data_IF_514098699948
#
_entry.id   IF_514098699948
#
_cell.length_a   1.000
_cell.length_b   1.000
_cell.length_c   1.000
_cell.angle_alpha   90.00
_cell.angle_beta   90.00
_cell.angle_gamma   90.00
#
_symmetry.space_group_name_H-M   'P 1'
#
loop_
_entity.id
_entity.type
_entity.pdbx_description
1 polymer ?
#
# COMPACT_ATOMS: atom_id res chain seq x y z
N UNK A 1 23.76 -6.96 6.40
CA UNK A 1 22.60 -6.91 7.13
C UNK A 1 21.20 -7.35 6.91
N UNK A 2 20.72 -8.58 7.09
CA UNK A 2 19.57 -9.09 6.89
C UNK A 2 18.13 -8.55 7.81
N UNK A 3 17.95 -7.59 7.20
CA UNK A 3 16.69 -7.18 7.99
C UNK A 3 15.33 -7.85 8.03
N UNK A 4 15.11 -8.61 8.96
CA UNK A 4 13.65 -8.74 8.88
C UNK A 4 12.90 -8.27 9.46
N UNK A 5 11.94 -7.51 8.81
CA UNK A 5 11.10 -6.64 9.43
C UNK A 5 9.78 -8.08 10.17
N UNK A 6 9.68 -7.14 10.82
CA UNK A 6 8.60 -7.49 11.58
C UNK A 6 6.93 -6.80 11.82
N UNK A 7 7.04 -5.78 11.40
CA UNK A 7 5.59 -4.82 11.62
C UNK A 7 5.87 -4.30 10.20
N UNK A 8 4.58 -4.38 9.48
CA UNK A 8 4.30 -3.40 8.35
C UNK A 8 2.84 -2.56 7.98
N UNK A 9 3.23 -1.55 7.99
CA UNK A 9 2.10 -0.74 7.61
C UNK A 9 1.19 -0.97 6.61
N UNK A 10 0.08 -1.44 6.41
CA UNK A 10 -0.25 -1.54 5.00
C UNK A 10 -0.97 -0.69 5.20
N UNK A 11 -0.58 0.32 3.99
CA UNK A 11 -1.66 1.41 3.28
C UNK A 11 -2.57 0.98 1.92
N UNK A 12 -3.97 0.92 2.21
CA UNK A 12 -4.35 0.83 1.18
C UNK A 12 -5.72 1.09 1.23
N UNK A 13 -6.55 1.58 0.05
CA UNK A 13 -7.84 2.11 -0.07
C UNK A 13 -8.78 1.04 0.53
N UNK A 14 -10.30 1.64 0.98
CA UNK A 14 -11.28 0.62 0.93
C UNK A 14 -11.14 0.09 -0.68
N UNK A 15 -11.38 -1.35 -0.17
CA UNK A 15 -11.53 -1.97 -2.04
C UNK A 15 -13.71 -1.85 -2.27
N UNK A 16 -13.42 -1.51 -3.54
CA UNK A 16 -14.81 -0.93 -4.09
C UNK A 16 -15.28 -2.50 -5.38
N UNK A 17 -14.51 -3.17 -5.34
CA UNK A 17 -14.77 -4.44 -6.15
C UNK A 17 -13.75 -5.72 -4.93
N UNK A 18 -14.38 -6.93 -5.77
CA UNK A 18 -14.08 -8.28 -5.54
C UNK A 18 -12.72 -8.31 -5.89
N UNK A 19 -12.33 -7.89 -7.24
CA UNK A 19 -10.76 -8.03 -7.43
C UNK A 19 -9.88 -6.45 -6.49
N UNK A 20 -10.35 -6.40 -6.17
CA UNK A 20 -9.62 -5.40 -5.10
C UNK A 20 -9.69 -5.74 -3.87
N UNK A 21 -10.69 -6.38 -3.71
CA UNK A 21 -10.58 -7.03 -2.39
C UNK A 21 -9.46 -8.57 -2.11
N UNK A 22 -9.95 -9.25 -3.21
CA UNK A 22 -8.60 -10.40 -3.79
C UNK A 22 -6.98 -9.95 -3.29
N UNK A 23 -7.04 -8.52 -3.96
CA UNK A 23 -5.25 -8.12 -3.87
C UNK A 23 -4.90 -7.96 -2.88
N UNK A 24 -6.25 -6.99 -2.15
CA UNK A 24 -5.69 -6.57 -0.51
C UNK A 24 -5.13 -7.79 0.45
N UNK A 25 -6.33 -9.19 0.52
CA UNK A 25 -6.61 -10.13 1.08
C UNK A 25 -5.34 -10.91 0.53
N UNK A 26 -4.37 -10.91 -0.45
CA UNK A 26 -3.64 -11.62 -0.72
C UNK A 26 -2.66 -10.70 -0.52
N UNK A 27 -2.29 -9.72 -0.04
CA UNK A 27 -1.16 -9.23 0.60
C UNK A 27 -0.48 -9.42 1.95
N UNK A 28 -2.02 -9.32 2.60
CA UNK A 28 -2.31 -9.08 4.22
C UNK A 28 -2.04 -11.13 4.55
N UNK A 29 -2.40 -12.72 3.33
CA UNK A 29 -2.13 -12.96 3.39
C UNK A 29 -0.17 -13.57 3.11
N UNK A 30 0.19 -12.79 2.12
CA UNK A 30 1.78 -13.02 1.97
C UNK A 30 2.03 -12.18 3.37
N UNK A 31 2.17 -11.15 3.62
CA UNK A 31 2.81 -10.48 4.54
C UNK A 31 2.26 -11.71 6.45
N UNK A 32 1.58 -12.11 6.54
CA UNK A 32 1.41 -13.53 7.54
C UNK A 32 2.46 -14.40 7.37
N UNK A 33 2.25 -15.06 5.90
CA UNK A 33 2.85 -16.37 5.77
C UNK A 33 4.57 -16.39 5.69
N UNK A 34 5.18 -14.74 6.02
CA UNK A 34 6.54 -14.61 6.24
C UNK A 34 6.60 -14.61 7.46
N UNK A 35 5.85 -14.13 8.23
CA UNK A 35 5.68 -14.20 9.93
C UNK A 35 5.56 -12.72 9.66
N UNK A 36 5.39 -11.67 9.22
CA UNK A 36 5.41 -10.43 9.49
C UNK A 36 3.65 -9.95 10.24
N UNK A 37 3.22 -9.53 10.95
CA UNK A 37 2.61 -8.46 11.18
C UNK A 37 1.84 -7.13 10.55
N UNK A 38 1.07 -7.76 10.13
CA UNK A 38 -0.18 -6.30 9.40
C UNK A 38 -0.36 -5.46 10.23
N UNK A 39 0.05 -4.33 9.94
CA UNK A 39 -1.28 -2.78 10.35
C UNK A 39 -1.55 -2.49 9.59
N UNK A 40 -2.90 -2.16 9.55
CA UNK A 40 -4.03 -1.67 8.87
C UNK A 40 -5.00 -0.10 9.89
N UNK A 41 -5.31 0.63 9.39
CA UNK A 41 -6.61 1.61 10.26
C UNK A 41 -7.34 1.12 9.05
N UNK A 42 -8.52 -0.06 9.52
CA UNK A 42 -9.48 -0.04 9.47
C UNK A 42 -10.99 1.31 9.35
N UNK A 43 -11.30 1.71 8.42
CA UNK A 43 -11.86 2.99 8.61
C UNK A 43 -13.32 3.12 9.73
N UNK A 44 -13.01 3.26 10.85
CA UNK A 44 -14.09 3.00 11.19
C UNK A 44 -14.73 4.39 11.94
N UNK A 45 -16.00 4.65 12.38
CA UNK A 45 -16.78 5.80 12.95
C UNK A 45 -16.17 6.89 14.01
N UNK A 46 -14.54 6.95 13.34
CA UNK A 46 -13.63 8.16 14.15
C UNK A 46 -13.95 9.38 13.28
N UNK A 47 -13.29 10.26 14.66
CA UNK A 47 -13.22 11.80 13.79
C UNK A 47 -11.77 11.55 12.17
N UNK A 48 -11.56 12.61 11.65
CA UNK A 48 -10.54 12.89 10.82
C UNK A 48 -9.79 12.96 11.64
N UNK A 49 -9.11 13.69 12.86
CA UNK A 49 -8.39 13.92 13.79
C UNK A 49 -7.92 12.58 14.55
N UNK A 50 -8.67 11.60 14.97
CA UNK A 50 -8.18 10.46 15.61
C UNK A 50 -7.79 9.49 14.70
N UNK A 51 -8.40 9.16 13.85
CA UNK A 51 -7.91 8.50 12.63
C UNK A 51 -6.52 9.07 11.76
N UNK A 52 -6.07 10.15 11.34
CA UNK A 52 -4.62 10.57 11.61
C UNK A 52 -3.79 10.13 12.30
N UNK A 53 -4.39 10.54 14.31
CA UNK A 53 -3.46 10.19 15.15
C UNK A 53 -3.09 8.30 15.22
N UNK A 54 -4.12 7.81 14.91
CA UNK A 54 -3.83 6.25 14.94
C UNK A 54 -3.06 5.67 13.44
N UNK A 55 -3.13 6.36 12.42
CA UNK A 55 -2.19 6.05 11.12
C UNK A 55 -1.08 6.28 11.52
N UNK A 56 -0.55 7.12 12.16
CA UNK A 56 0.75 7.83 12.44
C UNK A 56 1.54 7.62 13.69
N UNK A 57 0.59 7.18 14.52
CA UNK A 57 0.93 5.88 15.82
C UNK A 57 1.51 4.27 15.32
N UNK A 58 0.54 3.90 14.22
CA UNK A 58 0.77 2.87 14.02
C UNK A 58 2.31 2.88 12.70
N UNK A 59 2.54 3.44 11.96
CA UNK A 59 3.49 3.95 11.32
C UNK A 59 4.88 4.00 11.86
N UNK A 60 4.58 4.63 13.13
CA UNK A 60 5.81 4.83 14.26
C UNK A 60 6.29 3.31 14.30
N UNK A 61 5.04 2.56 14.97
CA UNK A 61 5.54 1.55 15.50
C UNK A 61 6.28 0.18 14.45
N UNK A 62 5.46 0.45 13.12
CA UNK A 62 6.53 -0.38 11.99
C UNK A 62 7.43 -0.16 11.22
N UNK A 63 7.88 -1.15 10.83
CA UNK A 63 9.66 -1.21 10.60
C UNK A 63 9.51 -0.88 9.13
N UNK A 64 8.24 -0.72 8.47
CA UNK A 64 8.39 -0.46 7.29
C UNK A 64 6.81 0.10 6.58
N UNK A 65 6.65 0.69 5.42
CA UNK A 65 5.23 0.88 4.90
C UNK A 65 5.49 0.15 3.58
N UNK A 66 4.38 -0.25 3.66
CA UNK A 66 3.80 -1.02 1.86
C UNK A 66 2.36 -0.03 1.91
N UNK A 67 2.18 0.77 0.70
CA UNK A 67 1.23 1.27 -0.36
C UNK A 67 0.78 0.80 -1.15
N UNK A 68 -0.80 0.59 -1.47
CA UNK A 68 -1.13 -0.26 -2.04
C UNK A 68 -2.52 1.26 -3.28
N UNK A 69 -1.94 1.31 -3.69
CA UNK A 69 -2.85 2.24 -4.84
C UNK A 69 -3.55 2.02 -5.78
N UNK A 70 -4.93 2.05 -5.07
CA UNK A 70 -5.76 1.36 -6.70
C UNK A 70 -6.92 2.33 -6.84
N UNK A 71 -7.26 2.53 -8.07
CA UNK A 71 -8.27 3.37 -8.59
C UNK A 71 -9.64 3.36 -8.15
N UNK A 72 -10.45 4.47 -7.43
CA UNK A 72 -11.36 4.81 -6.86
C UNK A 72 -12.65 4.75 -7.53
N UNK A 73 -12.78 4.43 -8.66
CA UNK A 73 -14.31 4.77 -9.86
C UNK A 73 -13.96 3.59 -10.74
N UNK A 74 -14.86 2.54 -11.09
CA UNK A 74 -15.07 1.94 -12.51
C UNK A 74 -14.86 3.09 -13.20
N UNK A 75 -14.52 2.78 -14.54
CA UNK A 75 -14.10 4.44 -14.82
C UNK A 75 -15.59 4.55 -15.84
N UNK A 76 -15.94 5.65 -15.55
CA UNK A 76 -16.87 6.61 -16.57
C UNK A 76 -15.49 7.53 -17.41
N UNK A 77 -15.89 6.73 -18.45
CA UNK A 77 -15.29 6.82 -19.92
C UNK A 77 -14.39 8.58 -19.87
N UNK A 78 -13.38 8.59 -19.88
CA UNK A 78 -12.33 9.96 -20.16
C UNK A 78 -11.71 10.55 -19.02
N UNK A 79 -11.79 9.87 -17.97
CA UNK A 79 -11.26 10.72 -16.51
C UNK A 79 -10.05 9.58 -16.26
N UNK A 80 -8.84 10.59 -15.79
CA UNK A 80 -7.82 9.44 -15.69
C UNK A 80 -7.78 9.04 -14.09
N UNK A 81 -7.59 7.78 -13.96
CA UNK A 81 -8.53 6.81 -13.05
C UNK A 81 -7.03 7.30 -11.38
N UNK A 82 -8.15 8.00 -10.63
CA UNK A 82 -7.39 8.53 -9.09
C UNK A 82 -7.31 7.60 -7.84
N UNK A 83 -6.39 7.49 -7.56
CA UNK A 83 -6.28 6.96 -5.89
C UNK A 83 -6.77 8.10 -5.17
N UNK A 84 -6.53 7.19 -4.24
CA UNK A 84 -7.59 7.94 -2.95
C UNK A 84 -6.04 8.93 -1.97
N UNK A 85 -6.81 10.08 -1.75
CA UNK A 85 -5.85 11.07 -1.00
C UNK A 85 -5.18 10.14 -0.05
N UNK A 86 -5.35 9.75 0.94
CA UNK A 86 -5.24 8.86 2.15
C UNK A 86 -3.86 8.37 1.94
N UNK A 87 -3.87 7.21 0.69
CA UNK A 87 -2.82 6.67 0.53
C UNK A 87 -0.97 7.40 0.14
N UNK A 88 -1.41 8.70 -0.23
CA UNK A 88 -0.71 9.83 -0.73
C UNK A 88 -0.18 10.22 0.84
N UNK A 89 -0.93 10.14 1.89
CA UNK A 89 -1.18 11.35 3.15
C UNK A 89 -0.08 10.22 3.82
N UNK A 90 -0.50 9.01 3.69
CA UNK A 90 -0.04 7.39 4.43
C UNK A 90 1.56 7.46 4.08
N UNK A 91 2.05 7.67 2.49
CA UNK A 91 2.69 7.82 2.17
C UNK A 91 3.63 8.80 2.64
N UNK A 92 3.51 10.17 2.57
CA UNK A 92 3.92 11.56 3.35
C UNK A 92 4.94 11.30 4.77
N UNK A 93 3.82 10.72 5.56
CA UNK A 93 4.10 10.11 6.93
C UNK A 93 5.01 8.97 7.35
N UNK A 94 5.12 8.26 6.43
CA UNK A 94 5.97 7.03 6.57
C UNK A 94 7.50 8.00 5.86
N UNK A 95 7.51 8.79 4.98
CA UNK A 95 8.58 9.51 4.35
C UNK A 95 9.41 10.62 5.66
N UNK A 96 8.33 10.78 6.19
CA UNK A 96 8.86 11.64 7.28
C UNK A 96 9.10 10.89 8.92
N UNK A 97 8.71 10.09 8.50
CA UNK A 97 9.06 9.09 9.93
C UNK A 97 10.21 8.18 9.53
N UNK A 98 11.06 8.73 8.60
CA UNK A 98 11.85 7.63 7.48
C UNK A 98 11.93 6.37 8.09
N UNK A 99 10.50 6.05 7.36
CA UNK A 99 10.48 4.32 7.14
C UNK A 99 10.18 3.78 5.84
N UNK A 100 11.08 2.77 5.69
CA UNK A 100 11.25 2.14 4.36
C UNK A 100 9.90 2.02 3.73
N UNK A 101 9.36 2.53 2.44
CA UNK A 101 8.24 2.63 1.80
C UNK A 101 8.77 1.96 0.25
N UNK A 102 7.74 1.23 0.01
CA UNK A 102 7.01 0.76 -1.08
C UNK A 102 5.91 0.89 -1.91
N UNK A 103 5.85 0.66 -2.92
CA UNK A 103 4.05 0.89 -3.39
C UNK A 103 4.00 -0.24 -4.43
N UNK A 104 3.12 -0.54 -4.38
CA UNK A 104 1.98 -1.40 -5.26
C UNK A 104 0.87 -0.17 -6.05
N UNK A 105 1.15 -0.65 -7.44
CA UNK A 105 -0.23 0.36 -8.23
C UNK A 105 -0.57 -0.24 -9.38
N UNK A 106 -2.06 0.05 -9.96
CA UNK A 106 -2.32 0.08 -10.90
C UNK A 106 -1.46 0.69 -11.92
N UNK A 107 -0.78 0.17 -13.14
CA UNK A 107 -0.09 0.61 -14.25
C UNK A 107 -0.60 1.59 -14.83
N UNK A 108 -2.43 2.03 -14.89
CA UNK A 108 -3.17 2.81 -15.40
C UNK A 108 -2.79 4.19 -14.40
N UNK A 109 -2.70 4.35 -13.50
CA UNK A 109 -2.57 5.16 -12.19
C UNK A 109 -1.26 5.88 -12.50
N UNK A 110 -1.18 7.52 -12.93
CA UNK A 110 -0.24 8.04 -12.50
C UNK A 110 0.03 8.45 -11.21
N UNK A 111 1.50 7.66 -11.35
CA UNK A 111 2.39 8.61 -10.07
C UNK A 111 2.26 10.63 -10.11
N UNK A 112 1.59 10.59 -8.88
CA UNK A 112 0.91 12.10 -8.62
C UNK A 112 1.40 12.38 -7.35
N UNK A 113 1.79 13.61 -7.14
CA UNK A 113 2.37 14.36 -5.98
C UNK A 113 3.81 14.00 -5.28
N UNK A 114 3.52 13.25 -3.69
CA UNK A 114 4.24 12.84 -3.14
C UNK A 114 5.00 11.51 -3.65
N UNK A 115 4.26 10.71 -4.58
CA UNK A 115 4.92 9.69 -4.93
C UNK A 115 5.60 9.76 -6.59
N UNK A 116 5.84 10.78 -7.10
CA UNK A 116 6.33 11.57 -8.33
C UNK A 116 7.60 11.67 -7.67
N UNK A 117 7.42 12.54 -6.41
CA UNK A 117 8.86 13.03 -5.86
C UNK A 117 9.99 12.00 -5.81
N UNK A 118 9.23 11.11 -4.98
CA UNK A 118 9.82 9.44 -4.17
C UNK A 118 9.97 8.24 -5.42
N UNK A 119 8.97 8.44 -6.12
CA UNK A 119 9.05 7.07 -7.65
C UNK A 119 10.33 6.15 -7.83
N UNK A 120 11.79 7.00 -7.99
CA UNK A 120 12.71 6.81 -8.34
C UNK A 120 13.77 5.80 -6.81
N UNK A 121 13.19 6.56 -5.83
CA UNK A 121 13.91 5.80 -4.52
C UNK A 121 12.99 4.88 -4.12
N UNK A 122 11.82 4.88 -4.22
CA UNK A 122 11.07 3.52 -3.54
C UNK A 122 10.86 2.71 -4.62
N UNK A 123 11.33 0.93 -3.83
CA UNK A 123 10.59 0.32 -4.99
C UNK A 123 9.00 0.43 -5.39
N UNK A 124 8.62 0.33 -6.56
CA UNK A 124 7.56 0.56 -7.54
C UNK A 124 7.15 -0.97 -7.90
N UNK A 125 5.90 -2.22 -7.97
CA UNK A 125 5.18 -2.60 -8.20
C UNK A 125 3.92 -2.47 -9.05
N UNK A 126 4.10 -2.14 -10.56
CA UNK A 126 3.02 -1.76 -11.71
C UNK A 126 2.19 -3.34 -11.69
N UNK A 127 0.93 -3.47 -11.12
CA UNK A 127 0.31 -4.46 -11.57
C UNK A 127 -1.37 -4.20 -12.71
N UNK A 128 -0.99 -4.90 -13.85
CA UNK A 128 -2.55 -4.82 -14.47
C UNK A 128 -3.71 -5.16 -14.03
N UNK A 129 -4.73 -4.75 -13.94
CA UNK A 129 -6.43 -4.78 -13.81
C UNK A 129 -6.86 -6.27 -13.98
N UNK A 130 -6.34 -7.30 -14.83
CA UNK A 130 -6.63 -8.36 -15.09
C UNK A 130 -5.44 -9.28 -14.34
N UNK A 131 -4.86 -9.20 -13.76
CA UNK A 131 -3.83 -9.93 -12.73
C UNK A 131 -4.38 -11.35 -12.21
N UNK A 132 -4.20 -12.25 -12.35
CA UNK A 132 -4.82 -13.11 -11.26
C UNK A 132 -4.03 -13.60 -10.18
N UNK A 133 -4.60 -13.61 -9.39
CA UNK A 133 -4.00 -13.76 -7.56
C UNK A 133 -2.73 -14.91 -7.92
N UNK A 134 -2.58 -15.75 -8.52
CA UNK A 134 -1.45 -16.52 -8.39
C UNK A 134 -0.39 -15.52 -9.41
N UNK A 135 -0.29 -14.80 -9.96
CA UNK A 135 0.43 -14.00 -10.59
C UNK A 135 0.99 -12.96 -9.77
N UNK A 136 -0.35 -12.50 -8.80
CA UNK A 136 -0.07 -11.15 -7.63
C UNK A 136 0.58 -11.88 -6.79
N UNK A 137 0.77 -12.99 -6.36
CA UNK A 137 1.60 -13.77 -5.38
C UNK A 137 2.78 -13.55 -5.94
N UNK A 138 3.22 -13.88 -7.14
CA UNK A 138 4.98 -14.66 -7.75
C UNK A 138 5.28 -12.71 -7.59
N UNK A 139 4.79 -12.11 -8.07
CA UNK A 139 4.65 -10.28 -8.08
C UNK A 139 5.27 -9.78 -6.72
N UNK A 140 4.32 -10.04 -5.83
CA UNK A 140 4.71 -10.23 -4.06
C UNK A 140 5.89 -10.60 -3.63
N UNK A 141 6.61 -11.43 -4.33
CA UNK A 141 7.93 -12.28 -4.04
C UNK A 141 8.96 -11.70 -4.24
N UNK A 142 8.52 -10.07 -5.77
CA UNK A 142 9.89 -9.38 -5.60
C UNK A 142 10.03 -8.03 -4.82
N UNK A 143 9.00 -8.03 -4.12
CA UNK A 143 9.13 -7.13 -2.67
C UNK A 143 9.79 -7.82 -1.46
N UNK A 144 10.97 -8.93 -1.74
CA UNK A 144 11.77 -9.63 -0.70
C UNK A 144 12.70 -8.98 -0.03
N UNK A 145 13.02 -7.78 -0.77
CA UNK A 145 13.20 -6.68 0.09
C UNK A 145 12.99 -6.31 1.32
N UNK A 146 11.61 -6.57 2.06
CA UNK A 146 11.33 -6.57 3.05
C UNK A 146 11.14 -7.80 3.68
N UNK A 147 11.84 -9.02 3.31
CA UNK A 147 12.17 -10.42 4.16
C UNK A 147 13.67 -10.76 4.35
N UNK A 148 14.65 -9.93 3.86
CA UNK A 148 15.78 -10.40 3.95
C UNK A 148 16.46 -9.82 5.65
#
# INVERSE_FOLDING_TARGET
>A
MLFSYKRVFFSHNYPINHFQQMLVESVELWLASKGIECLTVKSTHQSVSSAITEIRSRIQISDAVLAMALPKSSETCGESPVTTPWVHMEAAMALQAVKPLALIKDRRLPLNGVFDQVATKIPVLEIDTNISQAEFLVFLEKLSFYTA
#
